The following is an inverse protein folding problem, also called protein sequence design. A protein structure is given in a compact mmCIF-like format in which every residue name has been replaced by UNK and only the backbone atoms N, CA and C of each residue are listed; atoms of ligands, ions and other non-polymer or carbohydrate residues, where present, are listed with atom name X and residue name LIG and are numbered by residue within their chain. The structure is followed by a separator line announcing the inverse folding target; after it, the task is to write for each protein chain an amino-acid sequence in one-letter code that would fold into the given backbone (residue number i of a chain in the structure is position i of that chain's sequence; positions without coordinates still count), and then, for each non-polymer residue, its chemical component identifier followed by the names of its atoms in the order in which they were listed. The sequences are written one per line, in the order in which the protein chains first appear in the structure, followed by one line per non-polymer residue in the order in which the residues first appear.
data_IF_953071508553
#
_entry.id   IF_953071508553
#
_cell.length_a   1.000
_cell.length_b   1.000
_cell.length_c   1.000
_cell.angle_alpha   90.00
_cell.angle_beta   90.00
_cell.angle_gamma   90.00
#
_symmetry.space_group_name_H-M   'P 1'
#
loop_
_entity.id
_entity.type
_entity.pdbx_description
1 polymer ?
#
# COMPACT_ATOMS: atom_id res chain seq x y z
N UNK A 1 -2.67 -4.28 -0.56
CA UNK A 1 -3.93 -4.20 -0.93
C UNK A 1 -4.80 -5.04 -1.42
N UNK A 2 -4.19 -5.93 -2.38
CA UNK A 2 -5.07 -7.14 -2.91
C UNK A 2 -5.69 -7.96 -1.45
N UNK A 3 -4.93 -7.83 -0.16
CA UNK A 3 -5.96 -8.41 1.24
C UNK A 3 -6.98 -7.65 1.65
N UNK A 4 -7.06 -6.18 1.09
CA UNK A 4 -8.23 -5.63 1.81
C UNK A 4 -9.89 -5.88 0.55
N UNK A 5 -9.31 -6.54 -0.28
CA UNK A 5 -10.74 -7.25 -1.02
C UNK A 5 -10.65 -8.70 -0.33
N UNK A 6 -10.19 -9.36 0.20
CA UNK A 6 -10.22 -10.50 1.11
C UNK A 6 -11.15 -10.64 2.16
N UNK A 7 -12.33 -10.43 1.84
CA UNK A 7 -13.56 -10.46 3.06
C UNK A 7 -13.21 -11.77 4.38
N UNK A 8 -12.20 -12.99 3.74
CA UNK A 8 -12.01 -13.88 4.61
C UNK A 8 -10.63 -14.18 4.32
N UNK A 9 -9.62 -12.99 4.92
CA UNK A 9 -8.95 -12.98 5.78
C UNK A 9 -8.25 -14.48 6.15
N UNK A 10 -7.63 -15.71 5.90
CA UNK A 10 -7.50 -16.67 6.47
C UNK A 10 -6.93 -16.64 7.45
N UNK A 11 -7.27 -17.12 8.67
CA UNK A 11 -6.18 -17.28 10.12
C UNK A 11 -5.44 -17.90 10.60
N UNK A 12 -5.26 -18.79 9.54
CA UNK A 12 -3.86 -19.29 9.69
C UNK A 12 -2.65 -18.73 9.34
N UNK A 13 -3.04 -17.32 8.64
CA UNK A 13 -1.96 -16.73 8.13
C UNK A 13 -1.78 -15.95 9.52
N UNK A 14 -2.70 -15.88 10.55
CA UNK A 14 -2.00 -14.26 11.43
C UNK A 14 -1.69 -15.55 12.67
N UNK A 15 -2.23 -16.87 12.57
CA UNK A 15 -1.71 -18.34 13.59
C UNK A 15 0.10 -18.31 13.09
N UNK A 16 0.16 -18.17 12.10
CA UNK A 16 1.74 -18.33 11.65
C UNK A 16 2.41 -17.42 11.60
N UNK A 17 2.21 -15.86 11.28
CA UNK A 17 2.63 -15.21 11.97
C UNK A 17 3.11 -15.15 13.00
N UNK A 18 2.47 -15.11 14.15
CA UNK A 18 2.33 -15.40 15.66
C UNK A 18 3.29 -16.18 15.95
N UNK A 19 3.34 -16.93 15.13
CA UNK A 19 4.52 -18.41 15.83
C UNK A 19 5.59 -18.50 15.10
N UNK A 20 5.81 -17.75 13.93
CA UNK A 20 7.12 -17.16 13.16
C UNK A 20 8.02 -16.48 13.44
N UNK A 21 6.81 -15.19 14.34
CA UNK A 21 7.64 -13.67 14.99
C UNK A 21 7.45 -12.94 13.57
N UNK A 22 6.25 -13.14 12.75
CA UNK A 22 6.33 -11.66 11.75
C UNK A 22 5.11 -10.96 12.04
N UNK A 23 5.66 -9.95 11.81
CA UNK A 23 4.74 -8.79 11.93
C UNK A 23 3.91 -8.48 10.85
N UNK A 24 2.30 -7.88 11.46
CA UNK A 24 1.85 -7.83 10.33
C UNK A 24 0.92 -6.57 10.67
N UNK A 25 1.13 -5.28 9.58
CA UNK A 25 0.37 -4.55 9.43
C UNK A 25 -1.22 -4.85 8.69
N UNK A 26 -2.50 -4.66 9.61
CA UNK A 26 -3.65 -5.52 9.19
C UNK A 26 -4.09 -4.34 8.31
N UNK A 27 -4.83 -4.21 7.18
CA UNK A 27 -5.62 -3.16 6.69
C UNK A 27 -6.57 -3.57 5.91
N UNK A 28 -7.45 -2.44 6.23
CA UNK A 28 -8.95 -2.21 6.06
C UNK A 28 -9.31 -2.19 4.42
N UNK A 29 -8.98 -1.36 4.03
CA UNK A 29 -9.52 -1.10 2.63
C UNK A 29 -8.62 -0.18 1.47
N UNK A 30 -8.80 -0.72 0.11
CA UNK A 30 -8.05 -0.16 -0.81
C UNK A 30 -8.61 1.39 -1.64
N UNK A 31 -9.84 1.31 -0.87
CA UNK A 31 -10.82 3.06 -1.70
C UNK A 31 -11.74 3.26 -0.46
N UNK A 32 -11.71 4.49 -0.88
CA UNK A 32 -13.09 5.07 0.54
C UNK A 32 -14.94 4.78 -0.71
N UNK A 33 -14.90 6.49 0.07
CA UNK A 33 -16.22 6.71 -0.89
C UNK A 33 -16.34 6.50 -2.47
N UNK A 34 -15.38 6.33 -3.01
CA UNK A 34 -15.52 7.28 -4.59
C UNK A 34 -14.23 5.69 -5.06
N UNK A 35 -14.49 5.09 -6.22
CA UNK A 35 -13.33 4.31 -6.56
C UNK A 35 -12.23 4.81 -7.24
N UNK A 36 -10.85 3.82 -6.92
CA UNK A 36 -9.95 4.28 -8.19
C UNK A 36 -10.03 4.00 -9.42
N UNK A 37 -9.70 4.89 -10.06
CA UNK A 37 -9.53 4.32 -11.54
C UNK A 37 -9.25 3.11 -12.05
N UNK A 38 -8.85 2.20 -11.37
CA UNK A 38 -8.10 0.81 -11.54
C UNK A 38 -9.07 0.47 -11.32
N UNK A 39 -9.98 0.28 -10.66
CA UNK A 39 -11.74 -0.83 -10.48
C UNK A 39 -12.49 -0.08 -11.70
N UNK A 40 -12.46 1.02 -12.17
CA UNK A 40 -14.11 1.53 -13.04
C UNK A 40 -13.72 1.41 -14.35
N UNK A 41 -11.84 2.32 -14.52
CA UNK A 41 -11.64 2.39 -15.75
C UNK A 41 -10.13 1.81 -16.24
N UNK A 42 -9.38 1.00 -15.37
CA UNK A 42 -7.98 0.59 -15.38
C UNK A 42 -8.00 -0.44 -15.64
N UNK A 43 -6.49 -0.95 -16.15
CA UNK A 43 -6.12 -2.31 -16.07
C UNK A 43 -6.27 -3.42 -16.17
N UNK A 44 -7.51 -3.41 -15.08
CA UNK A 44 -7.85 -4.73 -14.44
C UNK A 44 -9.34 -5.27 -15.37
N UNK A 45 -10.39 -4.32 -16.13
CA UNK A 45 -11.65 -4.43 -16.27
C UNK A 45 -12.07 -3.70 -17.23
N UNK A 46 -11.79 -2.37 -17.45
CA UNK A 46 -12.45 -1.40 -18.01
C UNK A 46 -14.05 -1.16 -18.21
N UNK A 47 -14.57 -1.80 -17.53
CA UNK A 47 -16.18 -1.79 -17.12
C UNK A 47 -16.10 -1.35 -15.50
N UNK A 48 -16.75 -0.41 -15.07
CA UNK A 48 -17.32 -0.31 -14.12
C UNK A 48 -17.95 -1.40 -13.18
N UNK A 49 -17.29 -2.25 -11.68
CA UNK A 49 -17.73 -3.26 -11.32
C UNK A 49 -18.16 -3.07 -9.89
N UNK A 50 -18.68 -3.85 -9.56
CA UNK A 50 -18.85 -4.27 -7.72
C UNK A 50 -17.41 -4.58 -6.95
N UNK A 51 -16.15 -4.05 -7.45
CA UNK A 51 -15.25 -4.65 -6.80
C UNK A 51 -14.49 -4.28 -5.75
N UNK A 52 -14.98 -2.75 -5.29
CA UNK A 52 -14.69 -2.44 -3.79
C UNK A 52 -15.55 -1.93 -2.99
N UNK A 53 -14.97 -1.53 -1.66
CA UNK A 53 -16.32 -1.12 -0.58
C UNK A 53 -16.87 0.45 -1.30
N UNK A 54 -16.66 0.83 -2.12
CA UNK A 54 -16.91 2.25 -2.24
C UNK A 54 -18.58 2.33 -2.23
N UNK A 55 -19.43 1.34 -3.18
CA UNK A 55 -20.61 1.39 -3.30
C UNK A 55 -21.41 1.59 -1.77
N UNK A 56 -20.82 0.79 -0.47
CA UNK A 56 -21.15 0.61 0.55
C UNK A 56 -20.50 1.29 1.60
N UNK A 57 -19.63 1.89 1.02
CA UNK A 57 -18.97 2.83 2.10
C UNK A 57 -19.25 3.08 3.25
N UNK A 58 -20.36 4.53 2.92
CA UNK A 58 -21.15 5.18 4.05
C UNK A 58 -22.23 4.41 4.63
N UNK A 59 -22.42 2.99 4.25
CA UNK A 59 -23.42 2.52 5.07
C UNK A 59 -22.23 0.95 6.40
N UNK A 60 -21.40 0.52 5.57
CA UNK A 60 -20.35 -0.32 6.26
C UNK A 60 -18.95 -0.26 6.48
N UNK A 61 -18.42 0.94 5.89
CA UNK A 61 -16.96 1.30 6.53
C UNK A 61 -16.82 1.24 7.98
N UNK A 62 -17.51 1.73 8.86
CA UNK A 62 -17.13 1.74 10.28
C UNK A 62 -17.51 0.32 10.79
N UNK A 63 -18.51 -0.65 10.54
CA UNK A 63 -18.70 -2.00 10.95
C UNK A 63 -17.58 -2.84 10.54
N UNK A 64 -17.38 -2.51 9.25
CA UNK A 64 -15.95 -3.15 8.83
C UNK A 64 -14.88 -3.26 9.31
N UNK A 65 -13.94 -1.89 9.36
CA UNK A 65 -13.30 -1.23 10.34
C UNK A 65 -13.04 -2.10 11.86
N UNK A 66 -13.90 -1.87 12.47
CA UNK A 66 -14.20 -2.20 14.01
C UNK A 66 -14.45 -3.74 14.40
N UNK A 67 -15.39 -4.69 12.86
CA UNK A 67 -15.28 -6.09 12.98
C UNK A 67 -13.65 -6.59 12.50
N UNK A 68 -13.14 -5.98 11.74
CA UNK A 68 -11.36 -6.23 11.28
C UNK A 68 -10.44 -6.33 12.96
N UNK A 69 -10.57 -5.27 13.40
CA UNK A 69 -9.72 -4.91 14.44
C UNK A 69 -10.30 -5.84 15.46
N UNK A 70 -12.05 -5.97 15.48
CA UNK A 70 -12.72 -7.45 16.84
C UNK A 70 -11.90 -8.95 16.22
N UNK A 71 -11.58 -9.10 15.28
CA UNK A 71 -11.75 -10.34 14.98
C UNK A 71 -10.25 -10.57 15.19
N UNK A 72 -8.93 -9.52 14.55
CA UNK A 72 -7.79 -9.90 14.82
C UNK A 72 -7.02 -9.60 16.01
N UNK A 73 -7.43 -8.84 16.43
CA UNK A 73 -6.92 -7.73 17.63
C UNK A 73 -5.96 -8.98 19.09
N UNK A 74 -6.50 -9.86 19.13
CA UNK A 74 -5.98 -11.08 20.03
C UNK A 74 -4.67 -11.58 19.28
N UNK A 75 -4.42 -11.28 17.87
CA UNK A 75 -2.50 -12.09 17.26
C UNK A 75 -1.81 -10.98 17.56
N UNK A 76 -0.93 -11.12 18.36
CA UNK A 76 0.36 -10.54 18.90
C UNK A 76 1.55 -10.07 17.76
N UNK A 77 1.54 -10.86 16.66
CA UNK A 77 2.05 -10.51 15.49
C UNK A 77 1.52 -8.77 14.77
N UNK A 78 -0.17 -8.44 14.83
CA UNK A 78 -0.38 -7.62 14.53
C UNK A 78 0.20 -6.28 15.11
N UNK A 79 1.42 -5.42 14.79
CA UNK A 79 1.24 -4.39 15.15
C UNK A 79 1.07 -3.03 14.77
N UNK A 80 0.47 -3.09 13.85
CA UNK A 80 -0.50 -1.70 13.28
C UNK A 80 -1.66 -1.90 12.51
N UNK A 81 -2.89 -1.31 12.93
CA UNK A 81 -3.97 -1.02 11.70
C UNK A 81 -4.20 0.26 10.88
N UNK A 82 -4.25 -0.02 9.46
CA UNK A 82 -4.20 0.48 8.37
C UNK A 82 -5.78 1.17 8.05
N UNK A 83 -5.85 1.58 8.00
CA UNK A 83 -7.18 2.34 7.97
C UNK A 83 -8.16 2.81 5.97
N UNK A 84 -6.40 2.52 5.40
CA UNK A 84 -7.05 2.86 4.03
C UNK A 84 -5.51 2.55 3.16
N UNK A 85 -5.60 1.80 2.08
CA UNK A 85 -4.22 2.18 1.13
C UNK A 85 -4.57 3.22 -0.38
N UNK A 86 -3.88 3.94 -0.60
CA UNK A 86 -3.67 5.12 -1.78
C UNK A 86 -4.65 5.47 -1.74
N UNK A 87 -6.06 6.18 -1.00
CA UNK A 87 -7.06 6.76 -1.32
C UNK A 87 -7.05 8.26 -1.71
N UNK A 88 -5.69 8.54 -1.76
CA UNK A 88 -5.16 10.17 -1.60
C UNK A 88 -4.58 10.22 -3.08
N UNK A 89 -4.54 9.20 -4.17
CA UNK A 89 -4.41 9.49 -5.47
C UNK A 89 -4.94 10.93 -5.75
N UNK A 90 -3.73 11.71 -6.12
CA UNK A 90 -4.44 12.85 -7.14
C UNK A 90 -4.82 12.99 -8.48
N UNK A 91 -6.28 13.02 -7.96
CA UNK A 91 -7.30 13.42 -9.15
C UNK A 91 -7.79 11.86 -9.51
N UNK A 92 -7.77 10.95 -8.26
CA UNK A 92 -8.02 9.81 -8.07
C UNK A 92 -8.88 9.20 -6.99
N UNK A 93 -9.95 9.78 -6.99
CA UNK A 93 -10.91 10.39 -7.22
C UNK A 93 -10.05 11.83 -6.99
N UNK A 94 -9.64 12.84 -5.79
CA UNK A 94 -9.87 13.34 -5.10
C UNK A 94 -9.27 14.27 -5.69
N UNK A 95 -8.96 15.63 -5.69
CA UNK A 95 -8.26 16.91 -6.06
C UNK A 95 -8.28 18.04 -5.03
N UNK A 96 -7.40 18.87 -5.45
CA UNK A 96 -7.03 19.96 -4.55
C UNK A 96 -5.93 20.83 -5.09
N UNK A 97 -6.39 22.65 -4.68
CA UNK A 97 -5.92 23.38 -5.72
C UNK A 97 -4.02 23.33 -5.89
N UNK A 98 -3.52 23.11 -4.54
CA UNK A 98 -1.96 22.46 -4.49
C UNK A 98 -1.68 21.74 -6.16
N UNK A 99 -2.54 20.80 -6.39
CA UNK A 99 -2.24 20.01 -7.61
C UNK A 99 -1.75 20.81 -8.71
N UNK A 100 -2.66 22.24 -8.95
CA UNK A 100 -1.50 23.29 -9.59
C UNK A 100 -0.62 23.77 -9.51
N UNK A 101 0.46 23.60 -10.95
CA UNK A 101 1.86 24.27 -10.36
C UNK A 101 2.64 23.30 -9.56
N UNK A 102 2.47 22.21 -9.28
CA UNK A 102 3.47 21.59 -7.97
C UNK A 102 4.13 20.38 -8.76
N UNK A 103 4.92 20.10 -8.37
CA UNK A 103 6.23 18.99 -8.68
C UNK A 103 5.79 17.65 -7.70
N UNK A 104 4.57 17.41 -8.37
CA UNK A 104 3.70 16.14 -7.94
C UNK A 104 4.57 15.09 -9.21
N UNK A 105 4.96 13.97 -8.33
CA UNK A 105 5.90 13.00 -9.14
C UNK A 105 4.85 11.86 -9.90
N UNK A 106 3.66 12.56 -9.68
CA UNK A 106 2.55 11.58 -10.55
C UNK A 106 2.28 12.48 -11.66
N UNK A 107 2.79 12.76 -12.95
CA UNK A 107 2.41 13.58 -13.86
C UNK A 107 1.21 13.10 -14.41
N UNK A 108 0.82 12.00 -14.84
CA UNK A 108 -0.24 11.71 -15.40
C UNK A 108 -1.63 12.19 -14.88
N UNK A 109 -1.73 12.66 -13.55
CA UNK A 109 -2.90 13.16 -12.65
C UNK A 109 -2.85 14.02 -12.66
N UNK A 110 -2.39 15.06 -13.49
CA UNK A 110 -1.55 16.85 -12.93
C UNK A 110 -2.34 17.70 -13.40
N UNK A 111 -2.58 18.68 -12.52
CA UNK A 111 -3.62 20.10 -12.27
C UNK A 111 -4.72 19.68 -11.33
N UNK A 112 -4.97 20.80 -10.98
CA UNK A 112 -6.41 21.21 -9.72
C UNK A 112 -7.28 20.82 -11.39
N UNK A 113 -8.51 20.03 -10.77
CA UNK A 113 -9.50 19.64 -11.25
C UNK A 113 -10.96 20.05 -10.70
N UNK A 114 -11.86 21.35 -10.52
CA UNK A 114 -12.48 22.18 -9.66
C UNK A 114 -13.85 21.12 -9.39
N UNK A 115 -14.29 20.11 -10.51
CA UNK A 115 -14.89 19.18 -10.50
C UNK A 115 -15.23 17.85 -10.00
N UNK A 116 -13.94 17.62 -9.58
CA UNK A 116 -13.47 16.63 -8.90
C UNK A 116 -13.91 16.82 -7.04
N UNK A 117 -14.46 15.31 -6.41
CA UNK A 117 -13.99 15.70 -4.92
C UNK A 117 -13.17 16.19 -4.52
N UNK A 118 -13.53 17.11 -3.50
CA UNK A 118 -12.18 17.97 -2.57
C UNK A 118 -11.75 16.97 -1.79
N UNK A 119 -10.59 17.18 -1.72
CA UNK A 119 -9.28 16.35 -0.96
C UNK A 119 -9.82 16.51 0.59
N UNK A 120 -10.42 17.23 0.75
CA UNK A 120 -10.35 17.89 2.44
C UNK A 120 -11.34 16.74 2.96
N UNK A 121 -11.92 16.28 2.38
CA UNK A 121 -12.55 15.00 2.74
C UNK A 121 -11.92 13.76 3.00
N UNK A 122 -10.91 13.47 2.45
CA UNK A 122 -10.04 12.40 2.90
C UNK A 122 -9.83 12.36 4.18
N UNK A 123 -9.25 13.95 5.15
CA UNK A 123 -8.67 13.68 6.53
C UNK A 123 -10.40 13.46 7.54
N UNK A 124 -11.37 14.09 7.09
CA UNK A 124 -12.51 13.92 7.88
C UNK A 124 -12.87 12.46 7.52
N UNK A 125 -13.19 11.42 6.72
CA UNK A 125 -13.18 10.11 6.83
C UNK A 125 -11.32 9.27 7.60
N UNK A 126 -10.53 9.86 7.38
CA UNK A 126 -9.42 9.58 8.50
C UNK A 126 -9.86 9.52 9.50
N UNK A 127 -10.21 10.50 10.33
CA UNK A 127 -10.48 10.70 11.30
C UNK A 127 -11.54 10.05 11.88
N UNK A 128 -13.25 9.35 11.16
CA UNK A 128 -13.77 8.67 11.70
C UNK A 128 -13.09 7.14 11.89
N UNK A 129 -12.41 6.90 10.73
CA UNK A 129 -11.98 5.17 10.58
C UNK A 129 -10.94 5.09 11.60
N UNK A 130 -10.38 5.73 11.86
CA UNK A 130 -9.00 5.95 13.27
C UNK A 130 -9.97 5.87 14.61
N UNK A 131 -11.03 6.77 14.63
CA UNK A 131 -11.78 6.45 16.29
C UNK A 131 -12.31 5.43 16.24
N UNK A 132 -13.01 4.37 15.01
CA UNK A 132 -13.60 3.41 14.80
C UNK A 132 -12.26 2.24 15.10
N UNK A 133 -11.07 2.09 14.93
CA UNK A 133 -10.37 1.09 15.75
C UNK A 133 -9.55 1.90 17.28
N UNK A 134 -9.33 2.87 17.14
CA UNK A 134 -9.62 3.18 18.58
C UNK A 134 -10.01 3.42 19.71
N UNK A 135 -11.53 2.60 18.95
CA UNK A 135 -12.65 2.36 20.43
C UNK A 135 -12.59 1.17 20.99
N UNK A 136 -11.56 0.23 20.00
CA UNK A 136 -11.76 -0.97 20.40
C UNK A 136 -10.48 -1.71 20.60
N UNK A 137 -9.47 -1.21 19.84
CA UNK A 137 -8.24 -1.24 20.23
C UNK A 137 -6.87 0.32 20.13
N UNK A 138 -6.88 0.51 21.60
CA UNK A 138 -6.04 1.70 22.05
C UNK A 138 -4.04 1.34 22.05
N UNK A 139 -4.48 -0.24 22.02
CA UNK A 139 -2.82 -1.09 22.23
C UNK A 139 -1.96 -0.50 20.66
N UNK A 140 -2.56 -0.31 19.92
CA UNK A 140 -1.80 -0.62 18.63
C UNK A 140 -1.70 0.95 18.08
N UNK A 141 -0.97 1.52 17.47
CA UNK A 141 -0.91 2.28 16.62
C UNK A 141 -2.24 2.71 15.12
N UNK A 142 -2.60 2.95 14.65
CA UNK A 142 -3.39 3.47 13.34
C UNK A 142 -2.60 4.34 12.22
N UNK A 143 -2.56 3.52 11.09
CA UNK A 143 -1.71 3.98 10.16
C UNK A 143 -2.28 4.02 8.75
N UNK A 144 -2.25 4.60 7.85
CA UNK A 144 -2.93 4.60 6.37
C UNK A 144 -1.66 4.80 5.50
N UNK A 145 -2.06 4.17 4.51
CA UNK A 145 -0.90 4.44 3.61
C UNK A 145 -0.94 5.43 2.19
N UNK A 146 -0.17 6.62 2.40
CA UNK A 146 -0.25 7.43 0.91
C UNK A 146 0.22 7.50 -0.34
N UNK A 147 -0.37 7.86 -1.08
CA UNK A 147 0.16 7.93 -2.36
C UNK A 147 0.49 9.83 -2.67
N UNK A 148 -0.35 10.12 -3.28
CA UNK A 148 -0.76 11.96 -2.94
C UNK A 148 -0.18 12.69 -1.72
N UNK A 149 0.99 12.43 -1.37
CA UNK A 149 1.63 12.88 0.14
C UNK A 149 1.72 14.43 0.07
N UNK A 150 1.82 14.98 -1.01
CA UNK A 150 1.81 16.88 -1.07
C UNK A 150 0.00 16.97 -0.75
N UNK A 151 -0.72 16.58 -1.56
CA UNK A 151 -2.42 16.74 -1.53
C UNK A 151 -2.72 16.43 -0.19
N UNK A 152 -2.15 14.99 0.28
CA UNK A 152 -2.85 14.97 1.70
C UNK A 152 -2.34 15.57 2.97
N UNK A 153 -1.23 16.43 2.62
CA UNK A 153 -0.86 17.39 3.85
C UNK A 153 -1.17 18.62 3.76
N UNK A 154 -2.33 19.01 2.80
CA UNK A 154 -3.12 19.82 3.20
C UNK A 154 -4.68 19.50 3.56
N UNK A 155 -4.61 18.18 3.92
CA UNK A 155 -5.87 17.78 4.86
C UNK A 155 -5.45 17.51 5.94
N UNK A 156 -6.38 17.00 6.89
CA UNK A 156 -6.21 16.01 8.37
C UNK A 156 -5.79 14.83 8.33
N UNK A 157 -5.52 14.69 7.23
CA UNK A 157 -5.34 13.06 6.99
C UNK A 157 -4.01 12.20 7.61
N UNK A 158 -3.14 13.28 7.41
CA UNK A 158 -1.59 12.48 8.10
C UNK A 158 -1.50 12.70 9.60
N UNK A 159 -2.47 13.82 9.84
CA UNK A 159 -2.60 14.31 11.74
C UNK A 159 -3.73 13.48 12.22
N UNK A 160 -4.68 12.84 11.45
CA UNK A 160 -5.46 11.50 12.46
C UNK A 160 -5.26 10.23 12.55
N UNK A 161 -3.89 9.96 12.06
CA UNK A 161 -3.53 8.87 12.27
C UNK A 161 -2.12 8.98 12.88
N UNK A 162 -1.36 8.06 13.25
CA UNK A 162 -0.44 7.80 14.43
C UNK A 162 0.61 7.65 13.78
N UNK A 163 0.67 6.88 12.69
CA UNK A 163 2.17 6.41 11.71
C UNK A 163 1.48 6.70 10.42
N UNK A 164 2.32 7.46 9.69
CA UNK A 164 1.97 7.94 8.03
C UNK A 164 2.59 6.81 7.10
N UNK A 165 1.93 5.99 6.42
CA UNK A 165 2.81 5.42 4.86
C UNK A 165 3.08 6.08 4.13
N UNK A 166 3.88 6.12 3.65
CA UNK A 166 4.21 6.90 2.09
C UNK A 166 4.50 5.85 1.28
N UNK A 167 3.55 6.01 0.24
CA UNK A 167 3.98 4.55 -1.26
C UNK A 167 4.28 5.61 -2.07
N UNK A 168 5.76 4.72 -2.42
CA UNK A 168 6.35 4.91 -3.83
C UNK A 168 6.60 6.77 -3.61
N UNK A 169 6.68 7.28 -2.27
CA UNK A 169 6.83 8.95 -1.95
C UNK A 169 8.37 9.22 -1.09
N UNK A 170 9.49 8.23 -1.64
CA UNK A 170 10.70 8.31 -1.18
C UNK A 170 11.23 9.65 -0.90
N UNK A 171 11.30 10.27 -1.86
CA UNK A 171 11.65 11.41 -2.34
C UNK A 171 10.98 12.47 -1.47
N UNK A 172 9.85 12.54 -0.44
CA UNK A 172 9.66 13.51 0.44
C UNK A 172 9.78 13.25 1.69
N UNK A 173 10.70 12.17 1.85
CA UNK A 173 10.67 12.06 3.62
C UNK A 173 11.82 12.83 3.97
N UNK A 174 12.65 13.44 3.24
CA UNK A 174 13.79 14.43 3.93
C UNK A 174 12.79 15.97 4.38
N UNK A 175 12.44 16.65 3.52
CA UNK A 175 11.51 17.17 3.25
C UNK A 175 10.44 17.34 4.21
N UNK A 176 9.51 16.02 4.30
CA UNK A 176 8.80 15.86 4.94
C UNK A 176 8.83 15.89 6.66
N UNK A 177 10.31 14.94 6.52
CA UNK A 177 10.30 15.65 8.25
C UNK A 177 10.98 16.58 8.77
N UNK A 178 11.47 17.64 7.99
CA UNK A 178 12.24 18.82 8.43
C UNK A 178 10.97 19.62 8.97
N UNK A 179 9.85 19.43 7.82
CA UNK A 179 8.66 19.98 8.24
C UNK A 179 7.57 19.99 8.98
N UNK A 180 7.61 18.39 9.43
CA UNK A 180 6.97 17.57 10.29
C UNK A 180 7.89 16.62 11.21
N UNK A 181 8.86 17.14 12.19
CA UNK A 181 9.97 16.34 12.47
C UNK A 181 8.92 15.99 13.59
N UNK A 182 8.14 15.81 14.31
CA UNK A 182 7.42 14.71 15.19
C UNK A 182 6.39 13.66 14.22
N UNK A 183 6.51 13.83 12.92
CA UNK A 183 5.83 12.83 12.12
C UNK A 183 6.20 11.33 12.49
N UNK A 184 5.71 10.54 12.88
CA UNK A 184 6.67 8.84 12.46
C UNK A 184 5.82 8.73 10.99
N UNK A 185 7.04 7.99 10.23
CA UNK A 185 7.00 7.94 8.28
C UNK A 185 7.84 6.57 8.67
N UNK A 186 7.05 5.90 7.58
CA UNK A 186 7.49 4.59 6.90
C UNK A 186 7.45 4.77 5.78
N UNK A 187 7.69 3.87 4.67
CA UNK A 187 7.41 3.37 3.60
C UNK A 187 6.50 2.16 3.33
N UNK A 188 5.00 2.52 3.47
CA UNK A 188 4.46 1.41 3.89
C UNK A 188 3.93 0.44 1.95
N UNK A 189 4.32 1.29 0.92
CA UNK A 189 4.64 0.40 -0.29
C UNK A 189 5.76 1.03 -1.12
N UNK A 190 6.49 0.12 -1.27
CA UNK A 190 8.57 0.54 -2.19
C UNK A 190 8.44 -0.38 -3.00
N UNK A 191 9.11 -0.08 -4.06
CA UNK A 191 9.72 -0.76 -4.41
C UNK A 191 10.99 -2.00 -4.71
N UNK A 192 11.25 -2.76 -5.11
CA UNK A 192 12.18 -3.56 -5.31
C UNK A 192 13.63 -3.30 -5.23
N UNK A 193 13.72 -2.04 -5.81
CA UNK A 193 14.90 -1.21 -6.53
C UNK A 193 15.88 -0.94 -5.28
N UNK A 194 17.56 -1.08 -5.56
CA UNK A 194 18.15 -0.21 -4.71
C UNK A 194 18.37 0.90 -4.12
N UNK A 195 17.91 1.97 -4.81
CA UNK A 195 17.11 3.14 -4.55
C UNK A 195 16.06 3.33 -3.42
N UNK A 196 14.74 2.70 -3.79
CA UNK A 196 14.35 2.67 -2.07
C UNK A 196 14.87 1.56 -1.01
N UNK A 197 15.83 0.90 -0.93
CA UNK A 197 16.17 0.80 -0.18
C UNK A 197 17.20 1.55 0.22
N UNK A 198 18.07 2.23 -0.08
CA UNK A 198 19.10 3.49 0.17
C UNK A 198 18.33 4.68 0.91
N UNK A 199 16.75 5.14 0.40
CA UNK A 199 15.79 5.54 0.40
C UNK A 199 15.73 5.52 2.17
N UNK A 200 15.78 4.34 2.73
CA UNK A 200 14.92 4.17 4.28
C UNK A 200 16.26 3.58 5.08
N UNK A 201 17.56 2.99 4.74
CA UNK A 201 18.25 2.35 5.21
C UNK A 201 19.67 3.16 6.30
N UNK A 202 19.47 4.31 6.12
CA UNK A 202 20.73 5.36 6.30
C UNK A 202 19.98 6.16 7.05
N UNK A 203 18.44 6.07 6.85
CA UNK A 203 17.50 7.28 7.63
C UNK A 203 16.78 6.94 9.21
N UNK A 204 17.49 7.40 10.42
CA UNK A 204 16.93 6.67 12.01
C UNK A 204 15.22 7.48 11.90
N UNK A 205 14.70 8.23 11.23
CA UNK A 205 13.60 8.86 11.16
C UNK A 205 12.49 8.21 10.22
N UNK A 206 13.24 6.67 9.60
CA UNK A 206 12.20 5.83 8.67
C UNK A 206 12.35 4.51 9.41
N UNK A 207 11.13 4.03 9.83
CA UNK A 207 11.59 2.70 10.78
C UNK A 207 11.70 1.45 10.13
N UNK A 208 11.06 1.52 8.74
CA UNK A 208 11.15 0.48 8.02
C UNK A 208 10.22 0.57 6.55
N UNK A 209 10.30 -0.53 6.03
CA UNK A 209 9.82 0.18 4.56
C UNK A 209 8.97 -1.93 4.23
N UNK A 210 7.98 -1.56 3.44
CA UNK A 210 7.43 -2.98 3.17
C UNK A 210 7.57 -2.82 1.34
N UNK A 211 7.82 -3.96 0.53
CA UNK A 211 7.76 -3.93 -0.71
C UNK A 211 6.54 -4.31 -1.20
N UNK A 212 6.23 -3.79 -2.55
CA UNK A 212 5.25 -4.41 -3.48
C UNK A 212 6.12 -5.25 -4.09
N UNK A 213 5.63 -6.56 -4.66
CA UNK A 213 5.19 -7.78 -3.48
C UNK A 213 6.05 -8.42 -2.96
N UNK A 214 5.56 -9.44 -1.82
CA UNK A 214 6.26 -10.94 -1.32
C UNK A 214 5.96 -11.93 -2.47
N UNK A 215 5.41 -11.88 -2.75
CA UNK A 215 5.11 -12.74 -4.19
C UNK A 215 4.10 -12.57 -5.18
N UNK A 216 4.39 -12.55 -5.89
CA UNK A 216 3.31 -12.49 -7.21
C UNK A 216 1.82 -12.80 -7.18
N UNK A 217 0.98 -12.65 -7.60
CA UNK A 217 -0.57 -12.84 -7.56
C UNK A 217 -1.15 -12.50 -8.87
N UNK A 218 -2.25 -13.24 -8.32
CA UNK A 218 -3.36 -13.22 -9.54
C UNK A 218 -4.47 -12.11 -9.50
N UNK A 219 -4.99 -11.52 -10.37
CA UNK A 219 -5.52 -10.23 -10.29
C UNK A 219 -4.77 -9.16 -10.53
N UNK A 220 -5.06 -7.85 -10.75
CA UNK A 220 -4.68 -6.77 -11.41
C UNK A 220 -3.72 -7.22 -12.60
N UNK A 221 -3.96 -7.80 -13.41
CA UNK A 221 -3.62 -7.91 -14.38
C UNK A 221 -4.37 -7.23 -15.62
N UNK A 222 -2.98 -6.86 -16.64
CA UNK A 222 -3.52 -6.23 -17.76
C UNK A 222 -4.01 -6.93 -18.90
N UNK A 223 -4.21 -6.88 -20.22
CA UNK A 223 -4.96 -7.44 -21.30
C UNK A 223 -4.68 -8.69 -20.99
N UNK A 224 -5.64 -9.71 -21.14
CA UNK A 224 -5.59 -10.69 -21.34
C UNK A 224 -4.29 -11.24 -23.22
N UNK A 225 -3.48 -12.56 -22.59
CA UNK A 225 -3.49 -13.13 -21.63
C UNK A 225 -2.91 -12.75 -20.22
N UNK A 226 -2.79 -11.95 -19.69
CA UNK A 226 -2.11 -11.91 -18.84
C UNK A 226 -3.22 -12.10 -17.56
N UNK A 227 -3.04 -12.90 -16.38
CA UNK A 227 -3.83 -13.52 -15.39
C UNK A 227 -3.07 -13.06 -13.94
N UNK A 228 -2.20 -11.83 -13.77
CA UNK A 228 -1.52 -11.73 -12.28
C UNK A 228 -0.88 -10.17 -12.63
N UNK A 229 -0.05 -10.03 -11.26
CA UNK A 229 1.02 -9.27 -11.06
C UNK A 229 2.60 -9.92 -10.82
N UNK A 230 3.34 -9.33 -11.70
CA UNK A 230 4.52 -9.95 -11.47
C UNK A 230 5.19 -9.24 -10.44
N UNK A 231 5.45 -8.68 -9.58
CA UNK A 231 6.09 -7.80 -8.86
C UNK A 231 6.80 -8.56 -7.68
N UNK A 232 6.26 -9.34 -7.36
CA UNK A 232 6.84 -10.07 -6.24
C UNK A 232 8.17 -10.55 -6.20
N UNK A 233 8.84 -10.56 -5.00
CA UNK A 233 10.64 -11.55 -4.95
C UNK A 233 10.18 -12.73 -5.51
N UNK A 234 8.92 -13.76 -5.01
CA UNK A 234 8.96 -14.78 -5.14
C UNK A 234 7.95 -15.23 -6.37
N UNK A 235 7.61 -16.06 -6.93
CA UNK A 235 6.85 -16.20 -7.97
C UNK A 235 5.21 -16.91 -7.47
N UNK A 236 4.77 -17.29 -8.18
CA UNK A 236 3.12 -18.18 -8.05
C UNK A 236 3.88 -19.44 -6.70
N UNK A 237 4.63 -20.04 -7.62
CA UNK A 237 4.85 -21.35 -6.97
C UNK A 237 5.80 -20.98 -5.42
N UNK A 238 6.11 -19.63 -4.71
CA UNK A 238 6.60 -19.28 -3.46
C UNK A 238 8.05 -19.72 -4.29
N UNK A 239 8.57 -19.38 -5.22
CA UNK A 239 9.97 -19.89 -5.65
C UNK A 239 10.94 -18.36 -5.59
N UNK A 240 12.32 -18.17 -5.24
CA UNK A 240 12.50 -16.62 -5.39
C UNK A 240 13.22 -16.62 -6.55
N UNK A 241 12.81 -15.16 -7.09
CA UNK A 241 13.03 -14.89 -8.38
C UNK A 241 14.60 -13.79 -8.28
N UNK A 242 14.76 -13.58 -9.34
CA UNK A 242 16.20 -12.45 -9.53
C UNK A 242 16.22 -11.86 -8.01
N UNK A 243 14.98 -10.86 -8.19
CA UNK A 243 14.60 -9.36 -7.81
C UNK A 243 14.56 -9.87 -5.95
N UNK A 244 14.17 -11.46 -5.71
CA UNK A 244 14.45 -12.03 -4.37
C UNK A 244 15.66 -12.03 -3.88
N UNK A 245 16.23 -12.99 -4.82
CA UNK A 245 17.79 -12.88 -4.50
C UNK A 245 18.62 -11.48 -4.29
N UNK A 246 18.41 -10.48 -5.03
CA UNK A 246 18.87 -9.44 -4.98
C UNK A 246 18.42 -8.58 -3.51
N UNK A 247 17.25 -8.54 -2.93
CA UNK A 247 16.74 -8.11 -1.87
C UNK A 247 17.73 -9.04 -0.54
N UNK A 248 17.76 -10.41 -0.47
CA UNK A 248 18.36 -11.13 -0.11
C UNK A 248 19.67 -10.82 0.75
N UNK A 249 19.95 -10.76 -0.79
CA UNK A 249 22.07 -9.77 -0.32
C UNK A 249 21.92 -8.64 0.18
N UNK A 250 20.69 -8.03 0.34
CA UNK A 250 20.81 -6.67 1.40
C UNK A 250 20.38 -7.17 2.86
N UNK A 251 19.51 -8.22 2.92
CA UNK A 251 18.56 -8.25 4.04
C UNK A 251 19.56 -9.26 4.72
N UNK A 252 20.25 -10.02 4.24
CA UNK A 252 20.75 -11.48 5.06
C UNK A 252 22.20 -10.69 5.70
N UNK A 253 22.35 -10.97 6.78
CA UNK A 253 23.61 -11.06 7.61
C UNK A 253 25.11 -12.28 6.60
N UNK A 254 24.24 -12.96 6.21
CA UNK A 254 25.58 -14.24 5.44
C UNK A 254 25.65 -13.45 4.31
N UNK A 255 26.64 -13.61 3.67
CA UNK A 255 26.68 -12.93 1.97
C UNK A 255 25.71 -13.69 0.88
N UNK A 256 25.06 -13.27 0.04
CA UNK A 256 23.34 -14.11 -0.88
C UNK A 256 24.76 -13.73 -2.49
N UNK A 257 25.10 -15.19 -3.05
CA UNK A 257 25.33 -15.12 -4.20
C UNK A 257 24.21 -15.61 -5.14
N UNK A 258 23.62 -15.04 -6.38
CA UNK A 258 22.72 -15.48 -7.03
C UNK A 258 23.21 -15.29 -8.70
N UNK A 259 23.30 -16.57 -10.04
CA UNK A 259 23.64 -16.42 -10.98
C UNK A 259 22.54 -16.75 -11.62
N UNK A 260 21.29 -15.77 -12.36
CA UNK A 260 20.36 -16.64 -13.09
C UNK A 260 21.03 -16.94 -14.86
N UNK A 261 20.54 -17.87 -14.89
CA UNK A 261 20.75 -18.32 -16.57
C UNK A 261 19.28 -18.59 -17.04
N UNK A 262 19.29 -18.48 -18.75
CA UNK A 262 18.16 -19.01 -19.21
C UNK A 262 18.46 -20.40 -19.69
N UNK A 263 17.30 -20.85 -19.42
CA UNK A 263 17.58 -22.75 -20.11
C UNK A 263 17.62 -22.00 -21.68
N UNK A 264 18.53 -22.80 -22.34
CA UNK A 264 19.07 -22.60 -23.77
C UNK A 264 17.58 -23.35 -24.45
N UNK A 265 17.10 -24.63 -24.11
CA UNK A 265 15.85 -24.73 -24.34
C UNK A 265 14.87 -23.40 -25.02
N UNK A 266 15.01 -22.79 -24.36
CA UNK A 266 13.80 -21.12 -24.38
C UNK A 266 13.89 -21.02 -25.66
N UNK A 267 15.50 -20.91 -26.33
CA UNK A 267 16.10 -20.43 -27.56
C UNK A 267 15.67 -20.76 -28.75
N UNK A 268 15.29 -21.98 -28.51
CA UNK A 268 15.27 -22.85 -29.99
C UNK A 268 13.32 -23.27 -29.53
N UNK A 269 12.78 -22.73 -29.12
CA UNK A 269 11.22 -22.42 -28.88
C UNK A 269 10.83 -21.50 -29.39
N UNK A 270 11.29 -20.61 -29.64
CA UNK A 270 11.10 -19.10 -30.22
C UNK A 270 11.66 -18.85 -31.52
N UNK A 271 12.43 -20.13 -32.02
CA UNK A 271 12.85 -19.51 -33.65
C UNK A 271 11.60 -20.01 -34.47
N UNK A 272 10.75 -19.57 -35.56
CA UNK A 272 10.42 -20.05 -36.68
C UNK A 272 10.66 -21.28 -37.22
#
# INVERSE_FOLDING_TARGET
SSAASDVYKRQVVYDLCDRLGLLIMDEASDEWEFPKRKWVKGWNKGEPAYDGSFDFFEEWIEQDVTDMVRRDRNHPSIFMWSIGNEVDYPNDPYSHPILDGSTINQPMFGGYKPDAPDAMRIGKIAKRLAACVRAVDTSRPVTGALAGVVMSNQTEYPEAIDVVGYNYTENRYDEDHATYPNRVIYGSENGSGLEAWYAVKDKEFIFGQFIWTGTDYLGESGAWPSRGLYTGLLDFGSFPKPRGHFRASLWCEKPVTYVGTYPLSLIHISEP
#
